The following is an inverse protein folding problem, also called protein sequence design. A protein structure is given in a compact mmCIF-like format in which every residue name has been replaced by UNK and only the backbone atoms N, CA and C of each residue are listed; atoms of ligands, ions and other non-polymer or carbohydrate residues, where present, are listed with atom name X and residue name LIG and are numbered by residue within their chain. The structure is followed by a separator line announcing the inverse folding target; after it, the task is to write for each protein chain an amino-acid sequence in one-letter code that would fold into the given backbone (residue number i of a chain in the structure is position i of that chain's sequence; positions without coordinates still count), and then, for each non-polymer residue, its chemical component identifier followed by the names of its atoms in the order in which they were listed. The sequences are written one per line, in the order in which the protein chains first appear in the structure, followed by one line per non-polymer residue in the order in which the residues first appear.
data_IF_043250814621
#
_entry.id   IF_043250814621
#
_cell.length_a   1.000
_cell.length_b   1.000
_cell.length_c   1.000
_cell.angle_alpha   90.00
_cell.angle_beta   90.00
_cell.angle_gamma   90.00
#
_symmetry.space_group_name_H-M   'P 1'
#
loop_
_entity.id
_entity.type
_entity.pdbx_description
1 polymer ?
#
# COMPACT_ATOMS: atom_id res chain seq x y z
N UNK A 1 -56.71 10.68 9.65
CA UNK A 1 -55.66 9.74 9.44
C UNK A 1 -54.79 10.62 8.86
N UNK A 2 -53.45 11.27 9.47
CA UNK A 2 -52.90 11.90 8.41
C UNK A 2 -51.78 10.89 8.05
N UNK A 3 -51.11 11.82 7.09
CA UNK A 3 -50.46 11.29 5.57
C UNK A 3 -49.03 11.25 6.40
N UNK A 4 -48.66 9.82 6.44
CA UNK A 4 -47.02 9.29 6.32
C UNK A 4 -45.98 10.00 5.55
N UNK A 5 -45.38 10.98 5.40
CA UNK A 5 -44.47 11.03 4.48
C UNK A 5 -43.27 10.06 4.83
N UNK A 6 -42.33 8.92 4.17
CA UNK A 6 -41.92 8.39 3.97
C UNK A 6 -40.30 9.44 3.85
N UNK A 7 -39.45 9.90 4.81
CA UNK A 7 -38.04 10.46 4.30
C UNK A 7 -37.34 9.70 3.61
N UNK A 8 -37.24 10.06 2.84
CA UNK A 8 -36.01 9.54 2.30
C UNK A 8 -34.55 9.52 3.08
N UNK A 9 -33.37 8.81 2.90
CA UNK A 9 -32.25 8.41 4.04
C UNK A 9 -31.61 9.52 2.87
N UNK A 10 -31.26 10.25 3.97
CA UNK A 10 -29.96 11.24 3.77
C UNK A 10 -28.60 10.08 3.38
N UNK A 11 -28.11 10.96 2.29
CA UNK A 11 -26.51 9.74 2.61
C UNK A 11 -25.79 9.87 3.58
N UNK A 12 -25.28 8.33 4.18
CA UNK A 12 -24.49 8.80 5.52
C UNK A 12 -22.79 8.14 4.34
N UNK A 13 -22.42 9.58 5.10
CA UNK A 13 -20.89 9.18 4.41
C UNK A 13 -20.92 7.68 5.00
N UNK A 14 -20.78 6.75 4.02
CA UNK A 14 -20.39 5.23 4.32
C UNK A 14 -19.05 5.14 4.32
N UNK A 15 -18.45 5.30 5.71
CA UNK A 15 -17.22 4.32 5.92
C UNK A 15 -17.30 3.15 4.88
N UNK A 16 -15.93 3.08 4.52
CA UNK A 16 -15.41 1.93 3.49
C UNK A 16 -16.13 0.70 4.41
N UNK A 17 -16.66 0.24 2.95
CA UNK A 17 -17.59 -0.93 3.36
C UNK A 17 -16.84 -2.08 1.95
N UNK A 18 -16.62 -3.74 2.06
CA UNK A 18 -15.71 -4.50 1.76
C UNK A 18 -16.94 -4.78 0.40
N UNK A 19 -16.80 -4.64 -0.93
CA UNK A 19 -17.47 -4.71 -1.82
C UNK A 19 -17.34 -6.05 -2.64
N UNK A 20 -16.64 -6.98 -2.67
CA UNK A 20 -17.06 -8.37 -3.04
C UNK A 20 -15.40 -9.23 -3.09
N UNK A 21 -15.48 -10.46 -3.21
CA UNK A 21 -14.07 -11.27 -3.40
C UNK A 21 -14.38 -11.77 -4.85
N UNK A 22 -13.37 -12.54 -5.57
CA UNK A 22 -13.93 -12.56 -7.19
C UNK A 22 -12.23 -13.92 -7.21
N UNK A 23 -12.85 -15.10 -7.60
CA UNK A 23 -11.64 -16.00 -7.75
C UNK A 23 -11.22 -15.57 -9.16
N UNK A 24 -9.73 -15.13 -9.56
CA UNK A 24 -8.97 -15.09 -10.42
C UNK A 24 -8.29 -13.61 -10.18
N UNK A 25 -7.51 -13.18 -10.93
CA UNK A 25 -6.43 -12.23 -10.83
C UNK A 25 -6.23 -11.21 -12.44
N UNK A 26 -7.18 -11.64 -13.24
CA UNK A 26 -6.94 -11.39 -14.79
C UNK A 26 -7.91 -9.92 -14.61
N UNK A 27 -7.53 -9.13 -15.82
CA UNK A 27 -8.14 -8.28 -16.19
C UNK A 27 -9.88 -8.52 -16.57
N UNK A 28 -10.10 -9.55 -17.05
CA UNK A 28 -11.14 -10.46 -17.54
C UNK A 28 -11.70 -10.77 -16.24
N UNK A 29 -11.34 -11.25 -15.54
CA UNK A 29 -12.48 -11.50 -14.42
C UNK A 29 -12.52 -10.47 -13.21
N UNK A 30 -12.00 -9.19 -13.60
CA UNK A 30 -12.53 -8.54 -12.63
C UNK A 30 -13.86 -7.12 -13.45
N UNK A 31 -13.61 -7.47 -14.79
CA UNK A 31 -14.56 -7.23 -15.64
C UNK A 31 -15.41 -7.89 -15.74
N UNK A 32 -15.54 -8.92 -15.63
CA UNK A 32 -16.60 -10.00 -15.85
C UNK A 32 -17.55 -10.11 -14.84
N UNK A 33 -16.60 -9.51 -13.45
CA UNK A 33 -17.05 -9.39 -11.84
C UNK A 33 -18.33 -8.03 -11.86
N UNK A 34 -17.57 -7.10 -12.24
CA UNK A 34 -18.04 -5.84 -12.53
C UNK A 34 -19.03 -5.68 -13.27
N UNK A 35 -19.63 -6.28 -13.84
CA UNK A 35 -20.47 -6.42 -15.11
C UNK A 35 -21.69 -6.95 -14.20
N UNK A 36 -21.78 -8.16 -13.77
CA UNK A 36 -22.56 -8.31 -12.68
C UNK A 36 -23.46 -7.84 -11.43
N UNK A 37 -22.17 -6.03 -11.31
CA UNK A 37 -22.63 -5.16 -10.50
C UNK A 37 -24.03 -4.33 -11.54
N UNK A 38 -24.95 -3.52 -10.37
CA UNK A 38 -25.67 -2.91 -11.23
C UNK A 38 -24.59 -1.63 -11.56
N UNK A 39 -25.48 -0.79 -12.98
CA UNK A 39 -24.92 0.32 -13.45
C UNK A 39 -25.00 1.44 -12.37
N UNK A 40 -25.65 1.46 -11.24
CA UNK A 40 -26.33 2.44 -10.67
C UNK A 40 -25.26 2.69 -9.68
N UNK A 41 -24.85 1.53 -9.31
CA UNK A 41 -23.78 1.03 -8.12
C UNK A 41 -22.04 1.56 -8.42
N UNK A 42 -21.75 0.39 -9.98
CA UNK A 42 -21.03 0.88 -10.83
C UNK A 42 -20.25 2.50 -10.47
N UNK A 43 -21.42 3.53 -10.59
CA UNK A 43 -21.34 5.01 -11.21
C UNK A 43 -21.14 5.40 -9.47
N UNK A 44 -21.66 5.08 -8.41
CA UNK A 44 -21.25 5.81 -6.95
C UNK A 44 -20.21 4.98 -6.68
N UNK A 45 -19.63 4.65 -7.04
CA UNK A 45 -17.85 4.06 -6.55
C UNK A 45 -16.87 5.47 -7.19
N UNK A 46 -16.70 6.61 -6.51
CA UNK A 46 -15.52 7.41 -6.22
C UNK A 46 -13.80 7.22 -6.48
N UNK A 47 -14.16 6.16 -5.75
CA UNK A 47 -12.56 6.15 -5.16
C UNK A 47 -12.37 4.23 -5.17
N UNK A 48 -11.23 3.52 -5.62
CA UNK A 48 -11.20 2.41 -5.43
C UNK A 48 -9.15 2.34 -5.05
N UNK A 49 -8.84 1.49 -4.47
CA UNK A 49 -7.87 1.29 -3.83
C UNK A 49 -7.46 -0.07 -4.14
N UNK A 50 -6.25 -0.46 -5.12
CA UNK A 50 -5.38 -1.45 -5.46
C UNK A 50 -4.09 -1.79 -5.16
N UNK A 51 -3.97 -2.86 -5.13
CA UNK A 51 -2.98 -3.47 -5.21
C UNK A 51 -2.15 -3.12 -6.15
N UNK A 52 0.05 -2.93 -6.46
CA UNK A 52 0.74 -2.33 -7.07
C UNK A 52 0.62 -3.13 -8.59
N UNK A 53 0.00 -3.40 -9.43
CA UNK A 53 -0.77 -3.98 -10.37
C UNK A 53 -0.99 -3.11 -11.55
N UNK A 54 -0.22 -3.64 -13.10
CA UNK A 54 -0.79 -2.86 -13.87
C UNK A 54 -2.15 -3.72 -14.49
N UNK A 55 -2.14 -4.92 -14.35
CA UNK A 55 -3.40 -5.45 -14.83
C UNK A 55 -4.52 -4.96 -13.91
N UNK A 56 -4.50 -4.87 -12.05
CA UNK A 56 -5.87 -4.52 -11.84
C UNK A 56 -6.15 -3.03 -12.55
N UNK A 57 -4.82 -2.37 -12.24
CA UNK A 57 -4.77 -0.81 -13.07
C UNK A 57 -5.83 -0.61 -14.10
N UNK A 58 -5.84 -1.69 -15.52
CA UNK A 58 -6.15 -1.60 -16.10
C UNK A 58 -7.81 -1.90 -16.05
N UNK A 59 -8.05 -2.98 -15.46
CA UNK A 59 -9.62 -3.35 -15.41
C UNK A 59 -10.38 -2.03 -14.80
N UNK A 60 -9.78 -1.64 -13.66
CA UNK A 60 -10.31 -0.45 -12.96
C UNK A 60 -10.79 0.88 -14.15
N UNK A 61 -9.64 1.12 -14.80
CA UNK A 61 -10.06 1.94 -15.96
C UNK A 61 -10.91 1.95 -16.93
N UNK A 62 -10.95 0.67 -16.89
CA UNK A 62 -11.97 -0.24 -17.98
C UNK A 62 -13.51 0.22 -17.62
N UNK A 63 -13.69 -1.05 -16.63
CA UNK A 63 -14.91 -0.72 -15.79
C UNK A 63 -15.41 0.51 -14.90
N UNK A 64 -14.65 1.17 -14.12
CA UNK A 64 -14.87 2.23 -13.62
C UNK A 64 -13.86 3.40 -13.99
N UNK A 65 -14.02 4.17 -15.49
CA UNK A 65 -13.38 5.43 -15.76
C UNK A 65 -13.52 6.33 -15.00
N UNK A 66 -14.28 6.87 -14.24
CA UNK A 66 -14.31 7.74 -13.22
C UNK A 66 -14.18 7.41 -11.97
N UNK A 67 -13.26 6.30 -11.16
CA UNK A 67 -13.20 6.53 -10.13
C UNK A 67 -11.74 6.69 -9.84
N UNK A 68 -11.38 7.62 -9.28
CA UNK A 68 -10.43 7.70 -8.93
C UNK A 68 -9.47 6.48 -8.02
N UNK A 69 -8.33 5.92 -8.64
CA UNK A 69 -7.54 4.83 -8.14
C UNK A 69 -6.15 4.93 -7.43
N UNK A 70 -6.31 4.50 -6.46
CA UNK A 70 -5.05 4.87 -5.59
C UNK A 70 -4.70 3.10 -5.14
N UNK A 71 -3.17 3.55 -4.45
CA UNK A 71 -2.62 2.32 -4.30
C UNK A 71 -2.60 2.00 -2.84
N UNK A 72 -2.82 1.07 -2.51
CA UNK A 72 -3.31 0.28 -1.16
C UNK A 72 -1.78 0.57 -0.93
N UNK A 73 -2.64 0.81 0.90
CA UNK A 73 -0.95 1.27 1.49
C UNK A 73 -0.09 0.16 1.87
N UNK A 74 -1.04 -1.02 2.10
CA UNK A 74 -0.63 -2.06 2.73
C UNK A 74 -0.08 -2.31 2.22
N UNK A 75 0.27 -3.00 1.08
CA UNK A 75 0.98 -3.51 0.10
C UNK A 75 2.14 -2.45 -0.15
N UNK A 76 2.14 -1.32 -0.21
CA UNK A 76 3.29 -0.46 -0.32
C UNK A 76 4.06 -0.79 1.26
N UNK A 77 3.43 -0.43 2.80
CA UNK A 77 4.16 -0.71 3.29
C UNK A 77 5.11 -2.33 3.40
N UNK A 78 4.20 -3.32 2.84
CA UNK A 78 4.75 -4.64 3.00
C UNK A 78 5.82 -4.60 1.85
N UNK A 79 5.97 -4.26 1.01
CA UNK A 79 7.09 -4.07 0.10
C UNK A 79 8.09 -3.49 0.56
N UNK A 80 8.38 -2.32 1.14
CA UNK A 80 9.45 -1.84 2.06
C UNK A 80 9.86 -2.51 3.19
N UNK A 81 8.96 -2.88 3.76
CA UNK A 81 9.52 -3.87 5.18
C UNK A 81 10.29 -5.35 4.48
N UNK A 82 9.56 -5.97 3.34
CA UNK A 82 10.48 -6.54 2.58
C UNK A 82 11.94 -6.65 2.28
N UNK A 83 11.76 -5.32 1.37
CA UNK A 83 13.41 -5.13 1.16
C UNK A 83 13.87 -4.55 2.44
N UNK A 84 13.77 -3.97 3.33
CA UNK A 84 13.95 -3.59 4.30
C UNK A 84 14.85 -5.24 4.81
N UNK A 85 13.94 -6.14 5.19
CA UNK A 85 14.69 -7.45 5.52
C UNK A 85 15.48 -7.92 5.11
N UNK A 86 15.62 -7.62 2.88
CA UNK A 86 16.79 -8.14 2.81
C UNK A 86 17.60 -8.13 2.76
N UNK A 87 18.03 -6.53 3.13
CA UNK A 87 19.32 -5.42 3.76
C UNK A 87 19.87 -5.93 4.63
N UNK A 88 18.92 -6.16 6.15
CA UNK A 88 19.28 -7.00 6.96
C UNK A 88 19.54 -8.45 7.11
N UNK A 89 19.46 -9.12 6.17
CA UNK A 89 20.09 -10.36 5.80
C UNK A 89 21.35 -10.25 5.02
N UNK A 90 21.34 -9.47 4.08
CA UNK A 90 22.88 -9.64 3.39
C UNK A 90 23.66 -8.91 4.71
N UNK A 91 23.28 -7.98 4.86
CA UNK A 91 24.33 -7.07 6.46
C UNK A 91 24.61 -8.22 7.20
N UNK A 92 24.13 -9.09 7.70
CA UNK A 92 24.08 -10.31 8.74
C UNK A 92 25.02 -11.22 8.01
N UNK A 93 24.86 -11.54 6.86
CA UNK A 93 25.59 -12.13 5.84
C UNK A 93 27.07 -11.86 6.09
N UNK A 94 27.17 -10.62 5.63
CA UNK A 94 28.52 -9.84 5.25
C UNK A 94 29.55 -9.90 6.70
N UNK A 95 28.63 -9.70 7.74
CA UNK A 95 29.16 -10.14 9.10
C UNK A 95 29.47 -11.16 9.40
N UNK A 96 29.02 -12.10 9.04
CA UNK A 96 28.90 -13.57 9.49
C UNK A 96 28.64 -13.65 11.43
N UNK A 97 27.72 -12.24 11.34
CA UNK A 97 26.52 -12.46 12.99
C UNK A 97 25.74 -12.05 12.28
N UNK A 98 24.82 -11.55 13.76
CA UNK A 98 23.74 -10.86 13.84
C UNK A 98 24.29 -9.51 14.08
N UNK A 99 23.25 -8.36 14.06
CA UNK A 99 23.70 -7.28 14.44
C UNK A 99 23.15 -6.84 15.73
N UNK A 100 24.33 -5.92 16.64
CA UNK A 100 24.05 -5.48 17.29
C UNK A 100 23.92 -4.32 17.97
N UNK A 101 23.85 -4.31 19.14
CA UNK A 101 22.84 -2.33 19.80
C UNK A 101 24.43 -1.50 19.54
N UNK A 102 25.62 -2.46 19.05
CA UNK A 102 26.43 -1.02 19.14
C UNK A 102 26.60 -0.70 17.40
N UNK A 103 26.07 -1.55 16.76
CA UNK A 103 26.35 -1.50 15.37
C UNK A 103 24.98 -0.37 14.70
N UNK A 104 25.75 0.51 13.79
CA UNK A 104 25.48 1.88 13.22
C UNK A 104 24.23 1.45 12.27
N UNK A 105 23.97 0.46 11.69
CA UNK A 105 23.25 -0.19 10.55
C UNK A 105 21.53 -0.67 11.47
N UNK A 106 22.43 -1.12 12.87
CA UNK A 106 21.31 -1.71 13.47
C UNK A 106 20.74 -0.42 14.22
N UNK A 107 21.24 0.57 14.62
CA UNK A 107 20.75 1.64 15.24
C UNK A 107 20.10 1.86 14.57
N UNK A 108 20.06 2.39 13.11
CA UNK A 108 19.75 3.14 11.74
C UNK A 108 18.53 2.05 11.83
N UNK A 109 18.10 0.72 11.51
CA UNK A 109 16.92 0.30 11.09
C UNK A 109 15.83 0.14 12.75
N UNK A 110 16.41 0.14 13.47
CA UNK A 110 15.37 0.26 14.86
C UNK A 110 14.90 2.05 14.17
N UNK A 111 15.68 2.50 13.68
CA UNK A 111 14.54 4.01 13.80
C UNK A 111 13.69 4.49 12.01
N UNK A 112 14.42 2.91 11.36
CA UNK A 112 13.12 2.68 10.64
C UNK A 112 12.02 2.34 10.67
N UNK A 113 11.31 1.72 11.77
CA UNK A 113 10.86 1.01 12.61
C UNK A 113 9.26 2.06 13.30
N UNK A 114 9.96 3.27 13.35
CA UNK A 114 9.14 4.50 13.98
C UNK A 114 8.31 5.15 12.39
N UNK A 115 7.52 6.05 12.90
CA UNK A 115 6.99 6.80 11.71
C UNK A 115 7.67 8.08 11.63
N UNK A 116 7.84 8.78 10.57
CA UNK A 116 8.48 9.70 10.32
C UNK A 116 8.15 11.55 11.11
N UNK A 117 7.01 11.62 11.67
CA UNK A 117 6.55 12.18 12.24
C UNK A 117 6.86 11.93 13.85
N UNK A 118 7.36 10.82 14.06
CA UNK A 118 7.66 10.66 15.39
C UNK A 118 9.45 10.45 15.43
N UNK A 119 10.40 11.08 14.54
CA UNK A 119 11.60 10.97 14.33
C UNK A 119 11.57 12.69 14.35
N UNK A 120 13.27 13.09 14.89
CA UNK A 120 13.49 14.59 14.93
C UNK A 120 13.90 14.35 13.31
N UNK A 121 14.65 15.71 12.78
CA UNK A 121 15.40 16.47 11.47
C UNK A 121 16.65 15.22 11.88
N UNK A 122 17.73 15.72 12.80
CA UNK A 122 18.57 14.98 13.26
C UNK A 122 18.50 13.47 13.20
N UNK A 123 17.55 13.10 13.71
CA UNK A 123 17.20 11.87 13.70
C UNK A 123 17.20 10.90 12.34
N UNK A 124 16.30 11.85 11.28
CA UNK A 124 15.99 10.91 10.34
C UNK A 124 17.41 11.25 9.20
N UNK A 125 18.10 12.89 9.22
CA UNK A 125 19.21 12.79 9.21
C UNK A 125 20.63 11.84 8.65
N UNK A 126 20.58 11.77 10.67
CA UNK A 126 21.68 10.29 10.71
C UNK A 126 21.42 9.23 10.30
N UNK A 127 20.17 8.85 10.40
CA UNK A 127 19.45 7.75 9.74
C UNK A 127 19.84 7.48 8.43
N UNK A 128 19.73 8.33 7.51
CA UNK A 128 19.79 8.93 6.05
C UNK A 128 20.91 8.33 5.17
N UNK A 129 22.31 9.54 6.25
CA UNK A 129 23.60 9.75 5.80
C UNK A 129 24.28 8.49 5.90
N UNK A 130 24.18 7.53 7.25
CA UNK A 130 24.55 6.35 7.73
C UNK A 130 24.77 5.35 6.45
N UNK A 131 23.29 5.30 5.82
CA UNK A 131 23.07 4.22 4.70
C UNK A 131 23.58 4.77 3.36
N UNK A 132 23.83 6.14 3.24
CA UNK A 132 24.13 6.77 1.63
C UNK A 132 26.29 6.44 1.69
N UNK A 133 26.68 6.31 3.37
CA UNK A 133 28.13 6.40 3.60
C UNK A 133 28.67 5.10 3.26
N UNK A 134 27.57 3.35 2.96
CA UNK A 134 28.21 2.36 3.13
C UNK A 134 28.37 1.66 1.83
N UNK A 135 28.10 2.56 0.87
CA UNK A 135 28.22 2.27 -0.76
C UNK A 135 27.12 1.85 -1.09
N UNK A 136 26.67 1.83 -2.62
CA UNK A 136 25.87 1.85 -3.70
C UNK A 136 25.41 0.28 -2.96
N UNK A 137 24.45 -0.30 -2.39
CA UNK A 137 23.47 -1.08 -2.33
C UNK A 137 22.61 -1.34 -4.02
N UNK A 138 22.85 -1.94 -4.68
CA UNK A 138 22.12 -1.64 -5.98
C UNK A 138 22.67 -2.28 -7.71
N UNK A 139 23.89 -2.35 -7.37
CA UNK A 139 24.51 -2.60 -8.60
C UNK A 139 24.76 -3.89 -9.52
N UNK A 140 24.30 -4.95 -8.25
CA UNK A 140 24.66 -6.23 -8.75
C UNK A 140 22.88 -6.67 -9.07
N UNK A 141 21.97 -6.30 -10.33
CA UNK A 141 20.92 -6.64 -10.70
C UNK A 141 21.15 -6.84 -12.10
N UNK A 142 22.24 -7.88 -12.65
CA UNK A 142 21.59 -8.79 -13.80
C UNK A 142 21.46 -9.97 -13.70
#
# INVERSE_FOLDING_TARGET
MPGGTSASPTPSERVGCWLGQVEGRSVADVLAWLATTSLSWRNSIRHVSIDVSAAYRAAIRTGLPHATVMVDHFHIVQLANKMLSMVRRRTAEIRGRRGRASDLEWKASRRRLRNREDLTGEQFATMWNTLLGEGTIGSDFD
#
